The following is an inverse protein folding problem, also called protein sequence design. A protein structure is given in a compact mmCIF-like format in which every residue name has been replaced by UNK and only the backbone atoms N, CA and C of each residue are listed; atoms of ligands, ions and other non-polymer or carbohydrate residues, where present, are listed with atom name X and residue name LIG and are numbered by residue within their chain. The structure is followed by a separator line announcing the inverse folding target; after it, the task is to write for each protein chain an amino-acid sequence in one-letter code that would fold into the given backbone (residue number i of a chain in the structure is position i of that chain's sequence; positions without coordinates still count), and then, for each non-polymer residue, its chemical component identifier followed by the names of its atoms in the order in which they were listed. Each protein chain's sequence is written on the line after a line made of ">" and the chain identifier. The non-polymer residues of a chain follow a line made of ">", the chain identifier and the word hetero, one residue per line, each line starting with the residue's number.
data_IF_690830179739
#
_entry.id   IF_690830179739
#
_cell.length_a   1.000
_cell.length_b   1.000
_cell.length_c   1.000
_cell.angle_alpha   90.00
_cell.angle_beta   90.00
_cell.angle_gamma   90.00
#
_symmetry.space_group_name_H-M   'P 1'
#
loop_
_entity.id
_entity.type
_entity.pdbx_description
1 polymer ?
#
# COMPACT_ATOMS: atom_id res chain seq x y z
N UNK A 1 -3.91 -21.62 16.45
CA UNK A 1 -3.25 -22.63 17.81
C UNK A 1 -3.56 -21.10 19.10
N UNK A 2 -3.36 -20.12 19.01
CA UNK A 2 -3.37 -19.19 20.37
C UNK A 2 -5.17 -19.44 20.42
N UNK A 3 -6.25 -19.05 19.82
CA UNK A 3 -7.42 -18.92 19.43
C UNK A 3 -7.46 -20.57 19.81
N UNK A 4 -6.74 -21.84 19.46
CA UNK A 4 -7.53 -23.22 19.72
C UNK A 4 -6.89 -23.46 21.26
N UNK A 5 -5.96 -22.99 21.69
CA UNK A 5 -5.83 -23.46 22.88
C UNK A 5 -6.90 -22.25 24.17
N UNK A 6 -7.11 -21.10 23.98
CA UNK A 6 -8.48 -20.20 24.10
C UNK A 6 -9.62 -21.45 24.51
N UNK A 7 -9.86 -21.60 23.60
CA UNK A 7 -11.18 -22.40 22.94
C UNK A 7 -11.18 -23.80 23.68
N UNK A 8 -9.88 -24.59 24.20
CA UNK A 8 -10.08 -25.64 24.59
C UNK A 8 -9.61 -26.63 23.60
N UNK A 9 -9.80 -26.61 22.15
CA UNK A 9 -9.47 -27.41 21.02
C UNK A 9 -7.86 -28.10 21.03
N UNK A 10 -7.84 -28.86 21.77
CA UNK A 10 -7.01 -30.09 21.39
C UNK A 10 -6.38 -30.22 20.48
N UNK A 11 -4.90 -29.86 19.81
CA UNK A 11 -4.30 -30.00 18.54
C UNK A 11 -3.34 -31.16 18.55
N UNK A 12 -3.99 -31.99 17.74
CA UNK A 12 -2.70 -33.22 17.22
C UNK A 12 -1.15 -33.26 16.89
N UNK A 13 -0.71 -31.86 16.34
CA UNK A 13 0.47 -31.04 16.46
C UNK A 13 0.30 -29.67 15.98
N UNK A 14 1.20 -28.81 16.74
CA UNK A 14 1.22 -27.49 17.22
C UNK A 14 2.22 -26.76 15.63
N UNK A 15 2.96 -27.66 14.98
CA UNK A 15 4.24 -27.66 14.53
C UNK A 15 5.01 -26.16 14.52
N UNK A 16 4.80 -25.53 15.95
CA UNK A 16 5.64 -24.17 16.52
C UNK A 16 6.96 -24.43 16.34
N UNK A 17 7.72 -25.02 16.72
CA UNK A 17 9.06 -25.43 16.47
C UNK A 17 9.67 -25.22 14.85
N UNK A 18 9.03 -26.23 14.31
CA UNK A 18 9.17 -26.97 12.53
C UNK A 18 9.09 -25.54 11.82
N UNK A 19 7.80 -24.98 12.48
CA UNK A 19 7.16 -24.25 11.42
C UNK A 19 8.51 -22.84 11.61
N UNK A 20 8.87 -22.07 12.62
CA UNK A 20 9.91 -21.66 12.88
C UNK A 20 11.42 -21.34 12.57
N UNK A 21 12.11 -22.56 12.31
CA UNK A 21 13.16 -23.45 11.89
C UNK A 21 12.72 -23.59 10.46
N UNK A 22 11.75 -23.49 9.62
CA UNK A 22 11.25 -23.23 8.34
C UNK A 22 11.57 -22.00 7.87
N UNK A 23 10.82 -21.25 8.37
CA UNK A 23 10.99 -19.61 8.51
C UNK A 23 12.49 -19.21 8.45
N UNK A 24 12.92 -19.31 9.47
CA UNK A 24 14.49 -18.95 9.31
C UNK A 24 15.29 -19.27 7.99
N UNK A 25 14.92 -20.65 8.22
CA UNK A 25 15.59 -21.24 6.57
C UNK A 25 15.52 -21.14 5.57
N UNK A 26 14.01 -20.92 5.12
CA UNK A 26 13.57 -19.95 4.28
C UNK A 26 14.38 -18.28 3.95
N UNK A 27 14.29 -17.35 5.11
CA UNK A 27 14.55 -16.35 5.00
C UNK A 27 16.59 -16.77 4.70
N UNK A 28 17.20 -17.50 4.94
CA UNK A 28 18.95 -17.62 4.75
C UNK A 28 18.88 -17.89 3.39
N UNK A 29 18.28 -19.21 2.87
CA UNK A 29 18.35 -19.46 1.29
C UNK A 29 17.83 -18.52 0.12
N UNK A 30 16.82 -18.05 1.02
CA UNK A 30 16.54 -16.34 -0.23
C UNK A 30 17.42 -14.95 -0.31
N UNK A 31 18.08 -15.43 0.92
CA UNK A 31 19.59 -14.07 0.77
C UNK A 31 20.57 -14.88 0.21
N UNK A 32 20.65 -15.59 0.37
CA UNK A 32 21.82 -16.32 -0.75
C UNK A 32 21.10 -17.00 -2.10
N UNK A 33 20.16 -16.22 -2.99
CA UNK A 33 19.88 -16.74 -4.15
C UNK A 33 19.63 -17.64 -4.67
N UNK A 34 19.21 -19.26 -3.20
CA UNK A 34 18.88 -20.30 -3.11
C UNK A 34 17.41 -20.31 -3.56
N UNK A 35 16.80 -20.19 -4.87
CA UNK A 35 15.15 -19.89 -4.77
C UNK A 35 15.00 -21.60 -4.42
N UNK A 36 15.14 -22.54 -5.06
CA UNK A 36 14.54 -23.96 -5.03
C UNK A 36 14.45 -24.38 -3.68
N UNK A 37 15.61 -23.99 -2.94
CA UNK A 37 15.37 -24.75 -1.54
C UNK A 37 14.59 -23.40 -0.49
N UNK A 38 14.61 -22.17 -1.09
CA UNK A 38 13.77 -21.37 -0.08
C UNK A 38 12.05 -21.38 -0.54
N UNK A 39 12.19 -22.10 -1.99
CA UNK A 39 10.49 -22.60 -2.19
C UNK A 39 10.59 -23.65 -1.67
N UNK A 40 10.89 -24.77 -1.29
CA UNK A 40 11.29 -25.97 -0.47
C UNK A 40 10.56 -25.30 1.11
N UNK A 41 11.66 -25.02 1.68
CA UNK A 41 10.70 -24.51 3.19
C UNK A 41 9.12 -23.46 2.95
N UNK A 42 9.01 -22.81 1.88
CA UNK A 42 7.70 -22.32 1.82
C UNK A 42 6.76 -23.76 1.46
N UNK A 43 6.93 -24.37 1.21
CA UNK A 43 5.75 -25.70 1.00
C UNK A 43 5.55 -25.80 2.16
N UNK A 44 6.83 -26.26 3.16
CA UNK A 44 6.46 -26.70 4.14
C UNK A 44 5.63 -25.85 5.22
N UNK A 45 6.00 -24.68 5.37
CA UNK A 45 4.99 -23.56 5.95
C UNK A 45 3.80 -23.54 5.36
N UNK A 46 2.90 -24.19 4.27
CA UNK A 46 2.06 -24.09 3.92
C UNK A 46 1.53 -25.68 4.00
N UNK A 47 2.38 -26.67 4.15
CA UNK A 47 1.78 -27.85 4.50
C UNK A 47 1.64 -27.95 5.99
N UNK A 48 2.22 -27.43 6.83
CA UNK A 48 2.06 -27.32 8.72
C UNK A 48 0.53 -26.40 8.59
N UNK A 49 0.68 -25.35 7.82
CA UNK A 49 -0.82 -24.39 8.36
C UNK A 49 -1.89 -25.45 7.43
N UNK A 50 -1.67 -26.23 6.68
CA UNK A 50 -3.25 -26.87 6.08
C UNK A 50 -3.58 -28.18 7.12
N UNK A 51 -2.68 -28.67 7.62
CA UNK A 51 -2.47 -29.52 8.59
C UNK A 51 -3.31 -29.45 9.54
N UNK A 52 -2.68 -28.08 10.53
CA UNK A 52 -3.24 -27.20 11.63
C UNK A 52 -4.68 -26.70 11.13
N UNK A 53 -4.85 -26.31 10.20
CA UNK A 53 -6.85 -25.93 9.69
C UNK A 53 -7.65 -27.04 9.97
N UNK A 54 -7.02 -28.36 9.16
CA UNK A 54 -7.66 -29.40 9.01
C UNK A 54 -8.08 -30.18 10.08
N UNK A 55 -7.40 -30.10 10.98
CA UNK A 55 -7.25 -30.67 12.32
C UNK A 55 -8.21 -29.97 13.34
N UNK A 56 -8.50 -28.52 13.35
CA UNK A 56 -8.93 -27.79 13.99
C UNK A 56 -10.80 -27.64 13.27
N UNK A 57 -10.41 -27.63 12.17
CA UNK A 57 -11.99 -27.70 11.33
C UNK A 57 -12.51 -29.19 11.45
N UNK A 58 -11.94 -30.14 11.70
CA UNK A 58 -12.64 -31.88 12.24
C UNK A 58 -12.76 -31.70 13.28
N UNK A 59 -12.29 -30.99 14.19
CA UNK A 59 -12.30 -31.07 15.93
C UNK A 59 -13.84 -30.20 16.47
N UNK A 60 -14.40 -29.59 15.45
CA UNK A 60 -15.15 -28.38 16.07
C UNK A 60 -16.16 -28.31 15.25
N UNK A 61 -15.96 -29.39 14.20
CA UNK A 61 -17.42 -29.89 13.29
C UNK A 61 -19.08 -29.94 14.11
N UNK A 62 -18.39 -30.05 15.34
CA UNK A 62 -20.33 -30.56 16.04
C UNK A 62 -20.15 -29.39 16.49
N UNK A 63 -19.29 -27.87 16.66
CA UNK A 63 -19.87 -26.90 17.78
C UNK A 63 -19.71 -25.53 16.47
N UNK A 64 -21.53 -25.46 16.44
CA UNK A 64 -21.70 -24.25 15.88
C UNK A 64 -20.98 -22.56 15.93
N UNK A 65 -21.13 -22.63 17.38
CA UNK A 65 -19.79 -21.69 17.99
C UNK A 65 -18.72 -21.54 18.01
N UNK A 66 -18.23 -22.76 17.77
CA UNK A 66 -16.75 -22.41 17.24
C UNK A 66 -16.59 -22.42 15.92
N UNK A 67 -17.36 -23.35 15.40
CA UNK A 67 -17.30 -22.34 13.93
C UNK A 67 -17.21 -21.14 13.76
N UNK A 68 -18.50 -20.53 13.95
CA UNK A 68 -18.45 -19.31 13.80
C UNK A 68 -17.04 -18.07 14.19
N UNK A 69 -16.68 -18.64 15.46
CA UNK A 69 -15.59 -18.32 16.17
C UNK A 69 -14.45 -17.74 15.29
N UNK A 70 -14.09 -19.23 14.66
CA UNK A 70 -12.39 -19.75 13.83
C UNK A 70 -13.23 -19.57 12.69
N UNK A 71 -14.30 -18.54 11.99
CA UNK A 71 -14.48 -18.66 10.40
C UNK A 71 -13.50 -17.44 9.83
N UNK A 72 -13.24 -16.31 10.15
CA UNK A 72 -12.08 -15.76 9.94
C UNK A 72 -10.80 -15.78 10.07
N UNK A 73 -10.41 -16.67 10.90
CA UNK A 73 -9.16 -17.60 10.54
C UNK A 73 -9.12 -18.28 9.91
N UNK A 74 -10.07 -19.27 9.58
CA UNK A 74 -10.25 -19.86 8.03
C UNK A 74 -10.28 -19.29 6.84
N UNK A 75 -10.72 -18.24 6.80
CA UNK A 75 -10.73 -17.60 5.74
C UNK A 75 -9.65 -17.27 5.39
N UNK A 76 -8.63 -16.71 6.51
CA UNK A 76 -7.64 -16.45 5.97
C UNK A 76 -6.43 -16.95 6.12
N UNK A 77 -6.86 -18.77 6.60
CA UNK A 77 -5.78 -19.82 6.29
C UNK A 77 -6.17 -20.39 4.86
N UNK A 78 -6.96 -20.15 4.51
CA UNK A 78 -7.64 -20.75 3.15
C UNK A 78 -6.67 -20.03 2.34
N UNK A 79 -7.21 -18.25 2.15
CA UNK A 79 -6.67 -17.29 1.35
C UNK A 79 -5.30 -17.50 1.13
N UNK A 80 -4.29 -17.95 2.27
CA UNK A 80 -2.89 -17.96 2.07
C UNK A 80 -3.06 -19.39 1.28
N UNK A 81 -3.36 -20.72 2.09
CA UNK A 81 -3.04 -21.74 1.42
C UNK A 81 -3.48 -21.84 -0.20
N UNK A 82 -4.53 -21.31 -0.87
CA UNK A 82 -4.85 -20.93 -2.16
C UNK A 82 -3.91 -20.51 -3.29
N UNK A 83 -3.42 -18.69 -2.39
CA UNK A 83 -2.76 -18.01 -3.06
C UNK A 83 -1.45 -18.10 -3.90
N UNK A 84 -1.79 -17.94 -5.40
CA UNK A 84 -0.55 -17.99 -6.41
C UNK A 84 0.29 -16.86 -6.34
N UNK A 85 1.41 -17.11 -6.84
CA UNK A 85 2.54 -16.22 -7.49
C UNK A 85 1.33 -14.89 -8.34
N UNK A 86 1.11 -15.86 -9.31
CA UNK A 86 0.27 -14.87 -10.32
C UNK A 86 -1.03 -13.87 -10.04
N UNK A 87 -1.95 -14.28 -8.67
CA UNK A 87 -2.95 -13.71 -8.12
C UNK A 87 -2.66 -12.41 -8.42
N UNK A 88 -3.92 -11.91 -8.35
CA UNK A 88 -4.13 -10.26 -8.78
C UNK A 88 -4.11 -9.44 -7.60
N UNK A 89 -4.93 -10.31 -6.51
CA UNK A 89 -5.76 -9.96 -4.92
C UNK A 89 -4.78 -10.85 -3.93
N UNK A 90 -3.46 -10.36 -3.68
CA UNK A 90 -3.01 -11.56 -2.73
C UNK A 90 -2.86 -11.03 -1.67
N UNK A 91 -2.81 -11.74 -0.83
CA UNK A 91 -2.85 -11.21 0.74
C UNK A 91 -1.38 -10.76 1.06
N UNK A 92 -0.71 -9.80 1.62
CA UNK A 92 0.85 -9.71 1.53
C UNK A 92 0.78 -9.31 3.00
N UNK A 93 -0.01 -8.82 3.74
CA UNK A 93 -0.25 -8.60 5.09
C UNK A 93 -1.19 -9.07 5.86
N UNK A 94 -0.78 -9.94 7.05
CA UNK A 94 -2.25 -10.15 8.45
C UNK A 94 -2.64 -9.36 9.10
N UNK A 95 -1.78 -8.29 9.13
CA UNK A 95 -2.22 -7.23 10.49
C UNK A 95 -2.56 -6.35 9.84
N UNK A 96 -2.56 -6.31 8.24
CA UNK A 96 -2.83 -4.98 7.37
C UNK A 96 -3.13 -5.35 5.96
N UNK A 97 -4.68 -6.37 6.12
CA UNK A 97 -5.06 -7.33 4.41
C UNK A 97 -5.34 -6.35 3.49
N UNK A 98 -5.32 -4.68 3.84
CA UNK A 98 -5.44 -3.22 2.78
C UNK A 98 -4.22 -3.27 2.09
N UNK A 99 -3.21 -3.91 2.71
CA UNK A 99 -1.81 -3.83 1.69
C UNK A 99 -1.59 -4.20 0.67
N UNK A 100 -1.82 -3.14 -0.35
CA UNK A 100 -0.99 -4.21 -1.85
C UNK A 100 0.24 -3.67 -2.29
N UNK A 101 0.29 -4.14 -3.24
CA UNK A 101 1.99 -4.55 -4.06
C UNK A 101 2.02 -3.58 -4.97
N UNK A 102 2.68 -2.35 -4.77
CA UNK A 102 2.58 -1.54 -6.39
C UNK A 102 4.12 -1.77 -6.65
N UNK A 103 4.06 -1.89 -8.31
CA UNK A 103 4.95 -1.46 -8.87
C UNK A 103 5.53 -0.50 -9.20
N UNK A 104 7.12 -0.38 -8.87
CA UNK A 104 7.61 1.15 -9.40
C UNK A 104 8.72 0.81 -10.18
N UNK A 105 8.98 0.07 -11.12
CA UNK A 105 9.35 0.26 -12.54
C UNK A 105 11.28 0.24 -12.07
N UNK A 106 11.71 0.54 -10.85
CA UNK A 106 12.93 0.63 -10.48
C UNK A 106 13.53 -0.65 -10.48
N UNK A 107 14.92 -0.47 -10.85
CA UNK A 107 15.98 -1.77 -10.65
C UNK A 107 16.06 -2.07 -9.54
N UNK A 108 16.54 -1.53 -8.39
CA UNK A 108 16.78 -1.69 -6.97
C UNK A 108 15.93 -1.95 -6.03
N UNK A 109 14.53 -1.25 -6.55
CA UNK A 109 12.99 -1.68 -5.69
C UNK A 109 11.87 -1.57 -6.16
N UNK A 110 12.13 -2.56 -7.01
CA UNK A 110 10.68 -3.08 -7.79
C UNK A 110 9.26 -2.75 -7.72
N UNK A 111 9.39 -3.40 -6.02
CA UNK A 111 7.76 -3.39 -5.32
C UNK A 111 7.70 -2.50 -4.08
N UNK A 112 6.94 -1.54 -3.79
CA UNK A 112 6.42 -1.09 -2.52
C UNK A 112 5.43 -1.37 -2.24
N UNK A 113 4.93 -1.94 -0.43
CA UNK A 113 4.16 -2.40 -0.23
C UNK A 113 3.22 -0.85 0.62
N UNK A 114 1.89 -1.29 0.67
CA UNK A 114 0.88 0.01 1.32
C UNK A 114 0.14 0.17 -0.03
N UNK A 115 -0.17 1.39 0.60
CA UNK A 115 -1.28 2.06 -0.34
C UNK A 115 -1.04 3.24 -0.63
N UNK A 116 -1.41 3.34 -2.57
CA UNK A 116 -0.97 4.53 -3.03
C UNK A 116 -1.28 5.95 -2.33
N UNK A 117 -0.79 7.32 -2.42
CA UNK A 117 -1.17 8.46 -1.85
C UNK A 117 -0.89 9.37 -3.32
N UNK A 118 -1.93 9.92 -3.01
CA UNK A 118 -2.02 11.32 -4.36
C UNK A 118 -1.89 12.15 -3.55
N UNK A 119 -0.65 13.33 -3.70
CA UNK A 119 -0.19 14.82 -2.97
C UNK A 119 -0.76 15.85 -3.95
N UNK A 120 -1.21 16.76 -3.52
CA UNK A 120 -1.57 18.25 -4.49
C UNK A 120 -0.44 19.27 -3.43
N UNK A 121 -0.13 20.18 -4.06
CA UNK A 121 0.42 21.00 -3.25
C UNK A 121 0.05 22.24 -4.45
N UNK A 122 0.38 23.42 -3.68
CA UNK A 122 0.56 24.72 -3.78
C UNK A 122 2.01 25.09 -4.73
N UNK A 123 1.56 25.55 -6.16
CA UNK A 123 2.67 25.94 -7.00
C UNK A 123 3.74 26.29 -6.85
N UNK A 124 3.86 27.46 -5.70
CA UNK A 124 4.85 28.34 -5.85
C UNK A 124 5.04 28.24 -4.21
N UNK A 125 4.71 27.88 -3.34
CA UNK A 125 4.58 27.90 -1.63
C UNK A 125 4.74 26.52 -1.43
N UNK A 126 4.68 25.51 -2.19
CA UNK A 126 4.54 23.89 -1.81
C UNK A 126 3.97 23.66 -0.76
N UNK A 127 2.96 24.39 -0.64
CA UNK A 127 1.82 24.02 0.83
C UNK A 127 1.10 22.78 0.47
N UNK A 128 0.88 21.52 1.26
CA UNK A 128 0.06 20.68 0.36
C UNK A 128 -1.60 21.06 0.76
N UNK A 129 -2.43 21.00 0.06
CA UNK A 129 -3.86 21.03 -0.27
C UNK A 129 -4.51 19.88 -0.65
N UNK A 130 -3.67 18.87 -0.72
CA UNK A 130 -4.50 17.58 -0.71
C UNK A 130 -3.67 16.37 -0.76
N UNK A 131 -4.22 15.52 -0.07
CA UNK A 131 -3.37 13.92 0.31
C UNK A 131 -4.59 13.22 0.38
N UNK A 132 -4.96 12.37 -0.33
CA UNK A 132 -5.79 11.26 -0.92
C UNK A 132 -4.70 9.51 -0.86
N UNK A 133 -5.39 8.60 0.11
CA UNK A 133 -5.26 7.31 0.00
C UNK A 133 -5.94 6.74 -0.95
N UNK A 134 -5.45 6.23 -2.04
CA UNK A 134 -6.32 5.67 -3.26
C UNK A 134 -5.57 4.16 -3.09
N UNK A 135 -6.40 3.21 -2.59
CA UNK A 135 -6.98 1.96 -2.74
C UNK A 135 -6.84 1.51 -4.00
N UNK A 136 -7.33 0.35 -4.41
CA UNK A 136 -6.74 -0.18 -5.65
C UNK A 136 -5.62 -0.23 -6.79
N UNK A 137 -5.13 0.63 -5.94
CA UNK A 137 -3.86 0.57 -6.76
C UNK A 137 -3.87 1.74 -8.16
N UNK A 138 -5.31 2.56 -8.89
CA UNK A 138 -5.80 3.33 -9.71
C UNK A 138 -4.84 3.58 -10.77
N UNK A 139 -4.92 3.60 -12.05
CA UNK A 139 -4.28 4.47 -12.43
C UNK A 139 -4.31 5.99 -12.40
N UNK A 140 -3.07 6.73 -12.45
CA UNK A 140 -2.96 8.18 -11.75
C UNK A 140 -3.87 9.28 -12.50
N UNK A 141 -3.63 8.72 -13.96
CA UNK A 141 -5.12 9.49 -14.59
C UNK A 141 -6.18 9.76 -14.41
N UNK A 142 -6.74 8.69 -13.76
CA UNK A 142 -8.21 8.41 -13.36
C UNK A 142 -8.46 9.39 -11.93
N UNK A 143 -7.01 9.44 -10.92
CA UNK A 143 -7.12 9.90 -9.76
C UNK A 143 -7.24 11.60 -10.30
N UNK A 144 -6.94 12.29 -11.05
CA UNK A 144 -7.21 13.53 -11.08
C UNK A 144 -8.19 14.47 -10.69
N UNK A 145 -9.15 14.55 -11.00
CA UNK A 145 -10.45 14.75 -10.51
C UNK A 145 -10.64 14.89 -8.70
N UNK A 146 -10.35 13.46 -8.40
CA UNK A 146 -10.40 14.08 -6.80
C UNK A 146 -9.86 14.28 -6.35
N UNK A 147 -8.49 14.64 -6.63
CA UNK A 147 -7.41 15.50 -6.52
C UNK A 147 -7.27 16.98 -6.47
N UNK A 148 -7.83 17.07 -8.03
CA UNK A 148 -8.31 18.25 -7.58
C UNK A 148 -9.83 19.69 -7.04
N UNK A 149 -10.47 18.32 -6.72
CA UNK A 149 -11.84 18.67 -5.78
C UNK A 149 -11.62 18.75 -4.78
N UNK A 150 -10.55 17.74 -4.36
CA UNK A 150 -9.93 17.91 -2.60
C UNK A 150 -9.41 19.45 -2.48
N UNK A 151 -8.44 19.69 -2.96
CA UNK A 151 -7.82 20.97 -3.63
C UNK A 151 -8.29 21.89 -3.21
N UNK A 152 -9.43 22.55 -4.03
CA UNK A 152 -9.70 23.64 -4.30
C UNK A 152 -10.82 23.62 -3.17
N UNK A 153 -11.53 22.35 -2.89
CA UNK A 153 -12.37 22.39 -1.56
C UNK A 153 -11.89 22.92 -0.41
N UNK A 154 -10.62 22.09 -0.08
CA UNK A 154 -9.80 22.57 1.48
C UNK A 154 -9.05 23.80 1.44
N UNK A 155 -8.92 24.52 0.38
CA UNK A 155 -8.06 25.55 0.04
C UNK A 155 -8.99 26.69 -0.31
N UNK A 156 -10.56 26.64 -0.65
CA UNK A 156 -11.22 27.77 -0.95
C UNK A 156 -10.83 28.62 -2.26
N UNK A 157 -10.35 28.27 -3.17
CA UNK A 157 -9.12 28.23 -4.33
C UNK A 157 -10.33 27.54 -6.12
N UNK A 158 -10.39 28.15 -6.80
CA UNK A 158 -10.71 27.48 -8.00
C UNK A 158 -9.43 27.55 -8.73
N UNK A 159 -8.89 25.83 -9.33
CA UNK A 159 -7.62 25.89 -9.74
C UNK A 159 -7.22 26.65 -11.28
N UNK A 160 -6.74 27.14 -11.68
CA UNK A 160 -6.35 27.79 -13.31
C UNK A 160 -5.75 26.55 -13.96
N UNK A 161 -4.42 26.49 -13.55
CA UNK A 161 -3.76 25.35 -14.35
C UNK A 161 -3.16 24.43 -12.98
N UNK A 162 -2.66 23.06 -13.61
CA UNK A 162 -2.54 21.88 -12.82
C UNK A 162 -1.08 21.34 -13.52
N UNK A 163 -0.12 20.87 -12.64
CA UNK A 163 0.95 20.43 -13.49
C UNK A 163 1.07 18.98 -12.88
N UNK A 164 1.26 18.28 -14.00
CA UNK A 164 1.30 16.81 -13.27
C UNK A 164 2.92 15.95 -14.38
N UNK A 165 3.38 14.84 -13.56
CA UNK A 165 3.83 14.32 -14.39
C UNK A 165 3.59 13.13 -15.46
N UNK A 166 4.27 12.48 -16.46
CA UNK A 166 3.99 11.38 -16.84
C UNK A 166 3.00 10.81 -16.81
N UNK A 167 3.03 9.64 -15.45
CA UNK A 167 2.35 9.04 -15.04
C UNK A 167 0.40 9.79 -15.07
N UNK A 168 0.09 10.72 -15.65
CA UNK A 168 -1.24 11.39 -16.08
C UNK A 168 -1.41 11.50 -17.29
N UNK A 169 -0.57 11.16 -18.20
CA UNK A 169 -0.69 10.71 -19.93
C UNK A 169 -2.19 10.10 -19.95
N UNK A 170 -3.22 10.74 -20.38
CA UNK A 170 -4.32 10.35 -20.78
C UNK A 170 -5.23 10.35 -19.77
N UNK A 171 -5.00 11.40 -18.88
CA UNK A 171 -6.04 11.82 -17.64
C UNK A 171 -7.33 12.20 -18.64
N UNK A 172 -8.54 11.52 -17.97
CA UNK A 172 -9.55 11.74 -17.81
C UNK A 172 -10.77 12.80 -17.14
N UNK A 173 -9.57 14.25 -16.67
CA UNK A 173 -10.11 15.50 -16.21
C UNK A 173 -11.03 15.67 -16.91
N UNK A 174 -11.90 16.72 -16.52
CA UNK A 174 -12.81 17.29 -17.31
C UNK A 174 -13.19 18.33 -16.53
N UNK A 175 -12.55 19.32 -15.73
CA UNK A 175 -12.33 20.17 -15.40
C UNK A 175 -11.73 21.98 -15.65
N UNK A 176 -12.40 22.95 -15.41
CA UNK A 176 -12.21 24.21 -16.22
C UNK A 176 -10.45 24.43 -16.42
N UNK A 177 -9.72 24.16 -15.26
CA UNK A 177 -8.32 24.48 -15.05
C UNK A 177 -7.53 23.14 -16.06
N UNK A 178 -6.37 24.08 -16.80
CA UNK A 178 -5.85 23.50 -17.69
C UNK A 178 -4.75 22.81 -17.22
N UNK A 179 -4.77 21.71 -17.65
CA UNK A 179 -3.22 20.69 -17.01
C UNK A 179 -2.63 20.51 -18.10
N UNK A 180 -0.96 20.98 -17.89
CA UNK A 180 -0.11 20.58 -18.32
C UNK A 180 0.89 19.39 -17.92
N UNK A 181 0.91 18.49 -18.86
CA UNK A 181 2.10 17.14 -18.65
C UNK A 181 3.34 17.69 -18.74
N UNK A 182 3.86 16.77 -17.74
CA UNK A 182 5.64 16.69 -17.61
C UNK A 182 6.56 16.28 -19.14
N UNK A 183 7.25 16.65 -19.58
CA UNK A 183 7.52 16.79 -20.94
C UNK A 183 9.51 16.24 -20.85
N UNK A 184 9.92 15.26 -21.81
CA UNK A 184 10.85 15.29 -22.33
C UNK A 184 11.36 16.27 -23.72
N UNK A 185 12.73 17.17 -23.43
CA UNK A 185 12.85 18.01 -25.08
C UNK A 185 11.92 19.58 -24.61
N UNK A 186 12.38 20.47 -23.39
CA UNK A 186 11.42 21.53 -23.45
C UNK A 186 11.95 22.59 -24.11
N UNK A 187 12.68 22.43 -25.03
CA UNK A 187 13.42 23.44 -25.95
C UNK A 187 12.20 24.24 -26.66
N UNK A 188 11.24 23.82 -27.31
CA UNK A 188 9.89 24.35 -27.61
C UNK A 188 8.48 24.80 -26.95
N UNK A 189 9.22 24.80 -26.00
CA UNK A 189 8.38 25.46 -24.23
C UNK A 189 8.31 26.83 -24.15
N UNK A 190 7.29 27.66 -23.83
CA UNK A 190 7.10 28.85 -23.44
C UNK A 190 8.20 29.37 -22.11
N UNK A 191 8.86 30.30 -22.00
CA UNK A 191 9.96 29.92 -20.84
C UNK A 191 9.43 30.08 -19.12
N UNK A 192 7.77 30.96 -19.32
CA UNK A 192 7.20 30.55 -18.15
C UNK A 192 6.72 29.66 -17.61
N UNK A 193 6.00 28.54 -18.88
CA UNK A 193 5.67 26.97 -18.86
C UNK A 193 6.58 26.20 -18.23
N UNK A 194 7.94 26.61 -18.96
CA UNK A 194 9.05 26.03 -18.65
C UNK A 194 9.16 26.38 -16.84
N UNK A 195 9.56 26.85 -16.77
CA UNK A 195 9.58 27.14 -15.29
C UNK A 195 8.78 26.49 -14.42
N UNK A 196 7.45 26.64 -14.53
CA UNK A 196 6.81 25.46 -13.81
C UNK A 196 6.28 24.46 -13.85
N UNK A 197 6.91 23.69 -15.15
CA UNK A 197 6.90 22.21 -15.27
C UNK A 197 8.44 21.78 -14.32
N UNK A 198 9.42 22.70 -14.18
CA UNK A 198 10.94 22.39 -13.20
C UNK A 198 9.64 22.34 -11.71
N UNK A 199 9.49 23.62 -11.85
CA UNK A 199 9.16 23.49 -10.74
C UNK A 199 8.54 22.31 -9.85
N UNK A 200 7.39 21.95 -10.65
CA UNK A 200 6.88 20.79 -10.05
C UNK A 200 7.46 19.61 -9.34
N UNK A 201 8.99 19.82 -9.70
CA UNK A 201 9.70 18.32 -8.95
C UNK A 201 9.59 18.94 -7.34
N UNK A 202 9.44 20.04 -7.54
CA UNK A 202 9.54 20.35 -5.68
C UNK A 202 8.74 19.48 -5.07
N UNK A 203 7.85 18.82 -5.63
CA UNK A 203 6.50 17.85 -4.71
C UNK A 203 7.17 16.64 -4.63
N UNK A 204 8.58 16.19 -5.23
CA UNK A 204 9.38 14.89 -4.45
C UNK A 204 9.91 15.42 -3.54
N UNK A 205 10.44 16.63 -3.34
CA UNK A 205 10.92 16.84 -1.95
C UNK A 205 10.05 16.88 -0.95
N UNK A 206 8.98 17.42 -0.88
CA UNK A 206 7.57 17.71 -0.11
C UNK A 206 7.36 15.70 0.40
N UNK A 207 7.04 15.51 -0.74
CA UNK A 207 6.79 13.88 -0.45
C UNK A 207 7.67 12.99 0.15
N UNK A 208 9.24 13.41 0.04
CA UNK A 208 9.89 13.13 0.57
C UNK A 208 10.23 13.52 2.52
N UNK A 209 9.95 14.26 2.59
CA UNK A 209 9.80 14.95 4.09
C UNK A 209 8.78 14.57 4.39
N UNK A 210 6.97 14.15 3.90
CA UNK A 210 6.07 13.61 4.62
C UNK A 210 6.59 12.21 4.76
N UNK A 211 7.28 11.45 4.57
CA UNK A 211 7.59 9.84 4.30
C UNK A 211 8.67 9.83 5.20
N UNK A 212 9.53 10.83 5.45
CA UNK A 212 10.56 10.53 6.81
C UNK A 212 10.26 10.85 7.60
N UNK A 213 9.70 12.33 7.63
CA UNK A 213 9.44 13.33 8.83
C UNK A 213 7.75 13.19 9.40
N UNK A 214 6.85 13.22 8.73
CA UNK A 214 5.54 13.00 8.57
C UNK A 214 4.95 11.15 8.63
N UNK A 215 6.11 10.18 8.98
CA UNK A 215 5.72 8.68 8.31
C UNK A 215 4.60 8.36 7.55
N UNK A 216 4.80 8.64 6.81
CA UNK A 216 3.84 8.56 5.34
C UNK A 216 4.04 7.65 4.69
N UNK A 217 5.49 7.14 5.18
CA UNK A 217 5.91 5.88 4.52
C UNK A 217 6.09 4.77 5.14
N UNK A 218 4.96 4.79 6.66
CA UNK A 218 4.84 4.22 7.74
C UNK A 218 3.60 4.00 8.92
N UNK A 219 2.78 3.89 7.93
CA UNK A 219 1.34 4.29 8.89
C UNK A 219 1.40 2.93 9.89
N UNK A 220 0.65 4.09 11.25
CA UNK A 220 0.75 2.85 12.84
C UNK A 220 -0.97 2.86 12.53
N UNK A 221 -1.86 3.18 11.60
CA UNK A 221 -3.08 3.13 11.70
C UNK A 221 -3.26 2.56 11.14
N UNK A 222 -4.17 1.74 11.33
CA UNK A 222 -5.69 0.60 10.72
C UNK A 222 -6.39 0.61 9.78
N UNK A 223 -6.41 -0.65 8.86
CA UNK A 223 -7.04 -0.22 7.71
C UNK A 223 -7.51 0.68 6.87
N UNK A 224 -8.27 0.90 6.05
CA UNK A 224 -8.33 1.85 4.74
C UNK A 224 -9.11 2.99 5.50
N UNK A 225 -9.40 3.28 6.55
CA UNK A 225 -9.43 4.75 7.22
C UNK A 225 -8.55 4.63 8.01
N UNK A 226 -7.46 4.43 8.59
CA UNK A 226 -6.09 4.46 9.12
C UNK A 226 -5.16 4.96 7.50
N UNK A 227 -5.25 4.37 6.54
CA UNK A 227 -4.61 4.95 5.53
C UNK A 227 -5.06 6.59 4.86
N UNK A 228 -6.22 6.15 5.13
CA UNK A 228 -6.75 7.99 4.66
C UNK A 228 -6.57 8.72 5.70
N UNK A 229 -6.86 8.98 7.22
CA UNK A 229 -6.45 9.72 8.29
C UNK A 229 -4.52 9.94 8.27
N UNK A 230 -3.88 8.73 8.23
CA UNK A 230 -2.63 9.21 7.79
C UNK A 230 -2.19 9.92 6.48
N UNK A 231 -2.72 9.75 5.70
CA UNK A 231 -2.37 10.59 4.53
C UNK A 231 -2.82 12.48 4.78
N UNK A 232 -3.70 12.53 5.70
CA UNK A 232 -4.38 13.78 5.42
C UNK A 232 -3.52 14.17 6.79
N UNK A 233 -2.88 13.75 7.68
CA UNK A 233 -2.05 13.98 9.01
C UNK A 233 -0.73 13.96 8.85
N UNK A 234 -0.40 13.30 7.65
CA UNK A 234 1.12 14.00 7.02
C UNK A 234 1.10 15.22 6.22
N UNK A 235 0.16 15.56 5.68
CA UNK A 235 -0.28 16.78 5.13
C UNK A 235 -0.16 18.11 5.26
N UNK A 236 -1.12 17.93 6.50
CA UNK A 236 -1.24 18.84 7.89
C UNK A 236 0.07 19.03 8.45
N UNK A 237 0.96 18.07 9.00
CA UNK A 237 2.37 18.17 9.36
C UNK A 237 3.43 18.51 9.05
N UNK A 238 3.17 18.52 7.51
CA UNK A 238 3.91 19.35 6.78
C UNK A 238 3.96 20.80 6.73
N UNK A 239 2.90 20.46 6.32
CA UNK A 239 2.12 22.59 6.57
C UNK A 239 2.73 23.47 7.28
N UNK A 240 2.04 22.90 8.87
CA UNK A 240 2.45 22.72 10.21
C UNK A 240 4.22 23.26 10.32
N UNK A 241 4.77 22.33 10.24
CA UNK A 241 6.50 22.40 9.99
C UNK A 241 7.10 23.53 8.99
N UNK A 242 6.47 24.01 8.24
CA UNK A 242 6.78 24.87 7.10
C UNK A 242 6.05 26.38 7.77
N UNK A 243 5.09 26.18 8.52
CA UNK A 243 4.77 27.83 9.17
C UNK A 243 5.82 28.15 10.37
N UNK A 244 6.03 27.23 10.73
CA UNK A 244 7.51 27.39 12.52
C UNK A 244 8.69 27.41 11.51
#
# INVERSE_FOLDING_TARGET
>A
MKEAKVCEVELRKSYKRLSKQSLIMQGRYRHARQDKRANKQVRKLKTYLGCVTRDIERKIACSSNLQAHFAPLFETAHRLLSQQRQDKNKLYSLHAPEVECIAKGKAHKKYEFGCKVSVTTTSKDNFVVGSQALHGNPYDGHTLNGAVEQAERLGDFEAKEIYVDRGYRGHDYEGPAKVHLARTGMRKVKPTLRRWLKRRSAIESVIGHMKTDGRLGRNYLLGVEGDRINAILCGAGHNIRKLL
#
